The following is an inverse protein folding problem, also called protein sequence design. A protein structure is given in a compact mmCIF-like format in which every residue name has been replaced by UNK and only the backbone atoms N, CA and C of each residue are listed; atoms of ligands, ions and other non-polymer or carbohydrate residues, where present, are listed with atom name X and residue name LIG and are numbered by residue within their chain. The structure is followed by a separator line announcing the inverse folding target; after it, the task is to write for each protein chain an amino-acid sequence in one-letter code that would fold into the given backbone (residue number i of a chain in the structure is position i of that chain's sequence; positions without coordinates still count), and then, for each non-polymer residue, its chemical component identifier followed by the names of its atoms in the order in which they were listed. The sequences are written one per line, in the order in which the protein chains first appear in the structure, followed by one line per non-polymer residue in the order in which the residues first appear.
data_IF_813863181301
#
_entry.id   IF_813863181301
#
_cell.length_a   1.000
_cell.length_b   1.000
_cell.length_c   1.000
_cell.angle_alpha   90.00
_cell.angle_beta   90.00
_cell.angle_gamma   90.00
#
_symmetry.space_group_name_H-M   'P 1'
#
loop_
_entity.id
_entity.type
_entity.pdbx_description
1 polymer ?
#
# COMPACT_ATOMS: atom_id res chain seq x y z
N UNK A 1 -5.12 -1.57 24.43
CA UNK A 1 -4.06 -2.32 23.73
C UNK A 1 -3.80 -2.06 22.06
N UNK A 2 -2.71 -1.50 21.61
CA UNK A 2 -2.87 -1.56 20.43
C UNK A 2 -2.78 -2.33 19.28
N UNK A 3 -3.80 -2.35 18.31
CA UNK A 3 -4.46 -3.74 17.32
C UNK A 3 -2.88 -3.74 16.12
N UNK A 4 -2.84 -5.15 16.03
CA UNK A 4 -1.99 -5.86 14.92
C UNK A 4 -1.44 -5.17 14.13
N UNK A 5 -2.52 -4.26 13.54
CA UNK A 5 -2.54 -3.86 12.14
C UNK A 5 -2.62 -2.18 12.29
N UNK A 6 -2.15 -1.89 13.38
CA UNK A 6 -2.64 -0.06 14.00
C UNK A 6 -0.89 0.73 13.49
N UNK A 7 0.33 -0.94 12.78
CA UNK A 7 0.92 0.33 11.82
C UNK A 7 0.86 0.47 10.03
N UNK A 8 -0.46 0.30 9.93
CA UNK A 8 -0.85 0.33 8.23
C UNK A 8 -1.51 1.86 8.62
N UNK A 9 -1.16 2.52 7.46
CA UNK A 9 -1.37 4.18 6.94
C UNK A 9 -2.96 3.70 7.02
N UNK A 10 -3.96 2.64 6.52
CA UNK A 10 -4.86 2.19 6.19
C UNK A 10 -5.95 2.40 7.84
N UNK A 11 -5.13 2.21 9.01
CA UNK A 11 -5.90 1.31 9.91
C UNK A 11 -6.74 2.61 10.53
N UNK A 12 -6.29 3.78 10.79
CA UNK A 12 -7.29 4.47 11.54
C UNK A 12 -8.74 5.36 10.42
N UNK A 13 -8.54 5.27 9.13
CA UNK A 13 -9.08 5.29 8.28
C UNK A 13 -10.51 4.15 8.51
N UNK A 14 -9.77 2.76 8.30
CA UNK A 14 -11.30 2.20 8.23
C UNK A 14 -11.65 1.94 9.72
N UNK A 15 -10.67 2.36 10.52
CA UNK A 15 -12.06 2.17 12.27
C UNK A 15 -12.52 3.38 11.98
N UNK A 16 -12.37 4.38 11.50
CA UNK A 16 -13.09 6.02 11.24
C UNK A 16 -14.87 5.70 10.51
N UNK A 17 -13.97 5.09 9.17
CA UNK A 17 -15.23 4.45 8.09
C UNK A 17 -16.21 3.59 8.77
N UNK A 18 -15.63 2.33 9.41
CA UNK A 18 -16.64 1.48 9.95
C UNK A 18 -17.55 1.68 11.19
N UNK A 19 -16.94 3.22 12.27
CA UNK A 19 -17.87 3.59 13.21
C UNK A 19 -18.54 4.45 12.67
N UNK A 20 -18.31 5.08 11.35
CA UNK A 20 -19.55 5.99 10.60
C UNK A 20 -20.83 4.81 10.20
N UNK A 21 -20.42 3.95 9.55
CA UNK A 21 -21.13 3.53 8.53
C UNK A 21 -21.34 2.05 9.32
N UNK A 22 -21.03 1.41 10.07
CA UNK A 22 -21.33 0.35 10.92
C UNK A 22 -21.12 0.27 12.10
N UNK A 23 -21.62 1.37 13.33
CA UNK A 23 -21.65 1.95 14.66
C UNK A 23 -22.04 0.13 15.23
N UNK A 24 -22.95 -0.19 15.12
CA UNK A 24 -23.19 -1.50 15.84
C UNK A 24 -22.28 -2.67 15.77
N UNK A 25 -21.67 -2.45 14.31
CA UNK A 25 -20.99 -3.54 14.40
C UNK A 25 -19.59 -3.69 14.38
N UNK A 26 -19.31 -2.36 14.47
CA UNK A 26 -17.81 -2.18 14.85
C UNK A 26 -16.57 -2.73 15.06
N UNK A 27 -16.66 -2.67 16.46
CA UNK A 27 -16.20 -3.22 17.20
C UNK A 27 -15.92 -5.05 17.24
N UNK A 28 -17.09 -5.32 16.71
CA UNK A 28 -17.01 -6.89 15.84
C UNK A 28 -15.93 -6.94 14.76
N UNK A 29 -16.04 -5.95 13.77
CA UNK A 29 -15.35 -6.03 12.35
C UNK A 29 -14.08 -5.68 12.85
N UNK A 30 -13.52 -4.56 14.02
CA UNK A 30 -12.33 -4.89 14.27
C UNK A 30 -11.66 -5.98 14.92
N UNK A 31 -12.24 -6.62 15.77
CA UNK A 31 -11.95 -8.02 16.84
C UNK A 31 -11.57 -8.53 15.15
N UNK A 32 -12.60 -8.92 14.31
CA UNK A 32 -12.50 -9.73 13.46
C UNK A 32 -11.18 -9.83 12.12
N UNK A 33 -11.03 -8.28 11.99
CA UNK A 33 -9.90 -7.81 11.03
C UNK A 33 -8.80 -7.98 11.62
N UNK A 34 -8.52 -8.06 13.25
CA UNK A 34 -7.12 -8.36 13.75
C UNK A 34 -6.94 -9.85 13.53
N UNK A 35 -8.02 -10.93 13.49
CA UNK A 35 -7.62 -12.05 13.01
C UNK A 35 -7.11 -12.65 12.20
N UNK A 36 -8.14 -11.90 10.96
CA UNK A 36 -7.55 -11.84 9.61
C UNK A 36 -6.53 -11.02 9.43
N UNK A 37 -6.06 -10.08 9.36
CA UNK A 37 -4.26 -9.47 9.30
C UNK A 37 -3.49 -10.67 10.12
N UNK A 38 -3.30 -11.14 11.49
CA UNK A 38 -2.42 -11.58 12.04
C UNK A 38 -2.77 -13.14 10.73
N UNK A 39 -3.53 -13.35 10.41
CA UNK A 39 -3.58 -14.85 9.34
C UNK A 39 -2.56 -14.46 8.14
N UNK A 40 -3.19 -13.04 7.50
CA UNK A 40 -2.12 -12.86 6.36
C UNK A 40 -0.89 -12.93 6.43
N UNK A 41 -0.37 -12.50 7.79
CA UNK A 41 0.64 -12.21 8.09
C UNK A 41 1.68 -13.24 7.77
N UNK A 42 1.21 -14.12 8.22
CA UNK A 42 1.96 -15.63 7.79
C UNK A 42 2.55 -15.93 6.82
N UNK A 43 1.64 -15.65 5.59
CA UNK A 43 1.94 -15.76 4.35
C UNK A 43 2.79 -14.35 3.78
N UNK A 44 3.43 -13.52 4.42
CA UNK A 44 4.19 -12.12 3.75
C UNK A 44 5.42 -12.59 3.22
N UNK A 45 5.46 -12.53 2.13
CA UNK A 45 6.08 -12.38 0.78
C UNK A 45 7.69 -11.80 1.71
N UNK A 46 8.71 -12.28 0.83
CA UNK A 46 10.60 -12.08 0.91
C UNK A 46 10.83 -10.34 0.77
N UNK A 47 10.15 -9.70 1.50
CA UNK A 47 10.26 -8.07 0.65
C UNK A 47 11.57 -7.38 1.30
N UNK A 48 12.30 -8.17 2.18
CA UNK A 48 13.39 -7.48 2.69
C UNK A 48 12.83 -6.01 3.76
N UNK A 49 13.51 -5.43 4.50
CA UNK A 49 13.51 -4.29 5.13
C UNK A 49 13.81 -2.86 4.36
N UNK A 50 12.99 -2.65 3.64
CA UNK A 50 12.98 -1.43 2.67
C UNK A 50 11.68 -0.98 2.59
N UNK A 51 11.57 0.50 1.70
CA UNK A 51 10.74 1.20 2.07
C UNK A 51 9.39 0.70 1.71
N UNK A 52 9.44 -0.23 0.80
CA UNK A 52 8.20 -0.71 -0.09
C UNK A 52 7.65 -1.62 0.92
N UNK A 53 8.13 -2.42 1.88
CA UNK A 53 7.39 -3.44 2.51
C UNK A 53 6.23 -2.89 3.00
N UNK A 54 5.77 -1.89 3.76
CA UNK A 54 4.94 -1.27 4.37
C UNK A 54 3.60 -1.23 3.19
N UNK A 55 3.47 -1.34 2.04
CA UNK A 55 2.54 -1.22 1.26
C UNK A 55 1.58 -2.73 1.22
N UNK A 56 2.55 -3.64 1.88
CA UNK A 56 1.89 -4.79 2.03
C UNK A 56 1.20 -5.25 3.14
N UNK A 57 1.86 -4.43 4.24
CA UNK A 57 0.92 -4.37 5.25
C UNK A 57 -0.63 -3.40 5.27
N UNK A 58 -0.05 -2.31 4.35
CA UNK A 58 -1.66 -1.80 3.91
C UNK A 58 -2.43 -2.55 2.95
N UNK A 59 -1.85 -3.71 2.32
CA UNK A 59 -2.77 -4.61 1.83
C UNK A 59 -3.33 -5.27 2.79
N UNK A 60 -2.41 -6.38 3.59
CA UNK A 60 -3.18 -7.36 4.31
C UNK A 60 -4.23 -6.32 5.39
N UNK A 61 -4.03 -5.21 5.78
CA UNK A 61 -4.90 -4.46 6.35
C UNK A 61 -6.36 -4.22 5.63
N UNK A 62 -5.96 -3.62 4.26
CA UNK A 62 -7.42 -3.59 3.27
C UNK A 62 -7.93 -4.77 3.30
N UNK A 63 -7.37 -6.11 3.07
CA UNK A 63 -8.02 -7.40 2.89
C UNK A 63 -8.53 -7.97 4.48
N UNK A 64 -8.26 -7.86 5.22
CA UNK A 64 -8.48 -8.04 7.20
C UNK A 64 -9.74 -7.30 7.34
N UNK A 65 -9.64 -6.34 6.71
CA UNK A 65 -11.41 -5.13 7.27
C UNK A 65 -11.94 -5.77 5.74
N UNK A 66 -11.79 -6.00 4.69
CA UNK A 66 -12.70 -6.89 3.28
C UNK A 66 -13.40 -7.89 4.07
N UNK A 67 -12.65 -8.75 4.45
CA UNK A 67 -12.28 -10.01 5.10
C UNK A 67 -13.59 -10.02 6.13
N UNK A 68 -13.33 -9.30 7.45
CA UNK A 68 -13.95 -9.00 8.66
C UNK A 68 -15.55 -8.26 8.46
N UNK A 69 -15.70 -7.72 7.29
CA UNK A 69 -16.76 -7.00 6.74
C UNK A 69 -18.14 -8.10 6.23
N UNK A 70 -17.38 -8.98 5.96
CA UNK A 70 -18.32 -10.11 5.12
C UNK A 70 -18.29 -9.83 3.37
N UNK A 71 -17.29 -8.66 2.82
CA UNK A 71 -16.81 -8.02 2.03
C UNK A 71 -18.22 -6.91 1.81
N UNK A 72 -18.70 -6.28 2.79
CA UNK A 72 -19.51 -5.23 2.95
C UNK A 72 -18.52 -3.61 2.65
N UNK A 73 -17.35 -4.10 3.03
CA UNK A 73 -16.41 -3.26 2.75
C UNK A 73 -15.39 -3.31 1.41
N UNK A 74 -16.12 -3.17 0.44
CA UNK A 74 -15.73 -3.47 -0.93
C UNK A 74 -14.93 -2.54 -1.77
N UNK A 75 -14.68 -2.73 -2.79
CA UNK A 75 -13.85 -1.58 -3.81
C UNK A 75 -14.32 -0.36 -3.57
N UNK A 76 -15.49 0.33 -3.72
CA UNK A 76 -15.67 1.69 -3.29
C UNK A 76 -15.70 1.81 -2.22
N UNK A 77 -16.00 1.38 -1.04
CA UNK A 77 -15.51 1.79 0.17
C UNK A 77 -14.21 1.86 0.27
N UNK A 78 -13.17 0.80 0.18
CA UNK A 78 -12.31 1.45 -0.36
C UNK A 78 -11.54 2.18 -0.64
N UNK A 79 -12.26 2.90 -1.89
CA UNK A 79 -11.95 4.07 -2.70
C UNK A 79 -12.08 5.44 -1.63
N UNK A 80 -13.23 5.38 -1.27
CA UNK A 80 -13.65 6.26 -0.29
C UNK A 80 -12.60 6.56 1.40
N UNK A 81 -11.93 5.04 1.68
CA UNK A 81 -11.26 5.25 2.47
C UNK A 81 -9.64 5.75 2.57
N UNK A 82 -9.74 5.38 0.75
CA UNK A 82 -8.18 5.71 0.51
C UNK A 82 -8.42 7.66 0.40
N UNK A 83 -9.27 8.31 -0.28
CA UNK A 83 -9.45 9.46 -0.63
C UNK A 83 -9.04 9.69 0.99
N UNK A 84 -9.65 9.61 2.12
CA UNK A 84 -9.36 10.12 3.58
C UNK A 84 -8.38 10.06 3.91
N UNK A 85 -7.77 9.14 3.43
CA UNK A 85 -6.23 8.62 4.09
C UNK A 85 -5.36 9.75 3.14
N UNK A 86 -5.31 10.24 2.08
CA UNK A 86 -4.83 10.78 1.15
C UNK A 86 -4.98 12.54 1.40
N UNK A 87 -6.64 12.93 2.18
CA UNK A 87 -7.13 14.33 2.32
C UNK A 87 -6.52 14.91 3.67
N UNK A 88 -5.66 13.59 3.92
CA UNK A 88 -4.54 14.04 5.73
C UNK A 88 -3.32 14.40 5.25
N UNK A 89 -3.24 14.01 4.46
CA UNK A 89 -1.75 14.46 3.31
C UNK A 89 -1.70 15.47 2.53
N UNK A 90 -2.60 16.35 2.29
CA UNK A 90 -2.51 17.30 1.56
C UNK A 90 -1.91 18.60 2.08
N UNK A 91 -1.46 18.41 3.55
CA UNK A 91 -1.01 19.50 4.45
C UNK A 91 0.43 19.34 3.91
N UNK A 92 1.16 18.45 3.73
CA UNK A 92 2.06 18.30 3.35
C UNK A 92 2.34 18.87 1.62
N UNK A 93 0.82 18.64 1.36
CA UNK A 93 1.14 18.89 -0.75
C UNK A 93 0.82 20.84 -0.68
N UNK A 94 0.48 21.52 0.81
CA UNK A 94 0.93 22.86 0.30
C UNK A 94 2.03 23.18 0.65
N UNK A 95 2.84 22.49 1.10
CA UNK A 95 4.33 23.20 0.92
C UNK A 95 5.27 22.63 -0.27
N UNK A 96 5.12 21.40 -0.43
CA UNK A 96 5.59 20.66 -1.82
C UNK A 96 4.52 20.61 -2.97
N UNK A 97 4.86 21.47 -3.97
CA UNK A 97 3.99 21.58 -5.32
C UNK A 97 5.08 20.57 -6.32
N UNK A 98 4.87 19.38 -6.70
CA UNK A 98 5.21 18.58 -7.42
C UNK A 98 5.53 18.68 -8.68
N UNK A 99 4.10 19.82 -9.18
CA UNK A 99 4.37 20.35 -10.62
C UNK A 99 5.30 21.42 -10.88
N UNK A 100 5.38 22.40 -9.73
CA UNK A 100 6.50 23.67 -9.90
C UNK A 100 7.51 23.30 -9.85
N UNK A 101 7.86 22.54 -8.49
CA UNK A 101 9.43 22.19 -8.14
C UNK A 101 9.78 20.89 -8.61
N UNK A 102 11.22 21.08 -9.41
CA UNK A 102 12.46 20.02 -9.56
C UNK A 102 12.85 19.35 -8.39
N UNK A 103 13.05 19.37 -7.41
CA UNK A 103 14.22 19.00 -6.39
C UNK A 103 12.89 17.97 -5.41
N UNK A 104 11.59 17.47 -5.25
CA UNK A 104 11.32 16.23 -5.26
C UNK A 104 11.37 15.25 -5.91
N UNK A 105 11.71 15.64 -7.36
CA UNK A 105 11.52 14.42 -8.42
C UNK A 105 13.52 13.97 -8.29
N UNK A 106 14.18 14.89 -7.73
CA UNK A 106 15.70 14.28 -7.98
C UNK A 106 15.25 13.57 -6.71
N UNK A 107 14.69 13.67 -5.33
CA UNK A 107 14.98 13.63 -4.64
C UNK A 107 14.32 11.82 -4.39
N UNK A 108 13.14 11.90 -4.85
CA UNK A 108 12.37 10.64 -5.34
C UNK A 108 13.09 9.73 -5.85
N UNK A 109 14.12 10.02 -7.61
CA UNK A 109 14.73 9.63 -8.36
C UNK A 109 16.15 8.95 -7.40
N UNK A 110 16.24 9.87 -7.11
CA UNK A 110 17.89 9.17 -6.30
C UNK A 110 17.36 7.85 -4.96
N UNK A 111 16.24 7.96 -4.41
CA UNK A 111 15.47 7.68 -3.07
C UNK A 111 15.41 5.99 -4.28
N UNK A 112 15.00 5.82 -5.40
CA UNK A 112 14.49 4.68 -5.95
C UNK A 112 15.82 3.89 -6.53
N UNK A 113 16.88 5.00 -7.16
CA UNK A 113 18.15 4.41 -7.63
C UNK A 113 18.73 3.67 -6.63
N UNK A 114 18.74 4.28 -5.34
CA UNK A 114 19.46 3.80 -4.05
C UNK A 114 18.99 2.41 -3.61
N UNK A 115 17.28 2.11 -3.57
CA UNK A 115 16.65 1.10 -3.45
C UNK A 115 16.84 -0.08 -4.98
N UNK A 116 16.95 0.38 -5.84
CA UNK A 116 17.50 -0.34 -6.81
C UNK A 116 18.77 -0.94 -6.65
N UNK A 117 19.87 -0.29 -6.30
CA UNK A 117 21.03 -0.89 -6.02
C UNK A 117 21.20 -1.86 -4.96
N UNK A 118 20.16 -1.63 -4.00
CA UNK A 118 20.05 -2.67 -2.77
C UNK A 118 19.47 -3.70 -2.56
N UNK A 119 18.51 -3.53 -3.41
CA UNK A 119 17.77 -4.47 -3.78
C UNK A 119 18.54 -5.49 -4.94
N UNK A 120 18.90 -5.64 -5.90
CA UNK A 120 20.35 -5.93 -6.87
C UNK A 120 21.03 -6.47 -6.11
N UNK A 121 21.96 -5.93 -5.17
CA UNK A 121 22.48 -6.69 -4.15
C UNK A 121 22.00 -7.59 -2.87
N UNK A 122 20.86 -7.56 -2.90
CA UNK A 122 20.52 -8.47 -1.92
C UNK A 122 19.50 -9.70 -2.91
N UNK A 123 19.22 -9.86 -3.89
CA UNK A 123 18.72 -10.64 -4.80
C UNK A 123 19.68 -11.52 -5.36
N UNK A 124 20.97 -10.89 -5.87
CA UNK A 124 22.65 -11.24 -5.77
C UNK A 124 22.94 -12.65 -5.11
N UNK A 125 22.21 -12.25 -3.70
CA UNK A 125 22.48 -12.99 -2.87
C UNK A 125 21.02 -14.67 -2.37
N UNK A 126 20.03 -14.65 -2.99
CA UNK A 126 18.80 -14.96 -2.73
C UNK A 126 17.90 -14.59 -1.59
N UNK A 127 18.06 -13.00 -1.39
CA UNK A 127 17.34 -12.46 -0.61
C UNK A 127 16.22 -11.81 -1.19
N UNK A 128 15.06 -10.73 -0.65
CA UNK A 128 14.41 -10.67 -1.17
C UNK A 128 13.68 -10.81 -2.45
N UNK A 129 13.49 -11.90 -2.83
CA UNK A 129 13.36 -12.28 -3.90
C UNK A 129 11.95 -12.04 -4.78
N UNK A 130 10.92 -11.50 -3.65
CA UNK A 130 9.68 -11.32 -3.82
C UNK A 130 9.33 -9.42 -4.04
N UNK A 131 10.39 -8.68 -3.75
CA UNK A 131 10.33 -7.42 -3.80
C UNK A 131 9.56 -6.72 -5.10
N UNK A 132 9.45 -5.75 -4.69
CA UNK A 132 9.12 -4.97 -6.64
C UNK A 132 10.53 -4.62 -7.30
N UNK A 133 10.45 -4.73 -8.57
CA UNK A 133 11.01 -4.36 -8.89
C UNK A 133 11.04 -2.94 -9.43
N UNK A 134 11.62 -1.46 -9.84
CA UNK A 134 11.77 -0.50 -10.09
C UNK A 134 12.46 -0.28 -11.24
N UNK A 135 11.78 0.22 -12.35
CA UNK A 135 12.54 0.83 -13.60
C UNK A 135 12.19 1.98 -13.46
N UNK A 136 13.43 3.23 -13.55
CA UNK A 136 13.50 4.39 -13.95
C UNK A 136 13.11 4.79 -14.97
N UNK A 137 12.40 5.76 -15.12
CA UNK A 137 12.58 6.77 -16.37
C UNK A 137 12.91 5.63 -17.83
N UNK A 138 11.66 4.64 -17.98
CA UNK A 138 11.57 3.89 -18.99
C UNK A 138 11.32 4.40 -20.33
N UNK A 139 10.65 5.57 -20.00
CA UNK A 139 10.65 5.89 -21.69
C UNK A 139 11.33 7.20 -21.94
N UNK A 140 12.28 7.12 -21.03
CA UNK A 140 13.21 8.31 -21.48
C UNK A 140 12.48 9.44 -21.40
N UNK A 141 11.89 10.44 -20.94
CA UNK A 141 11.02 11.28 -20.42
C UNK A 141 12.25 12.29 -19.84
N UNK A 142 11.93 13.70 -20.70
CA UNK A 142 12.61 14.94 -20.57
C UNK A 142 12.43 15.81 -19.00
N UNK A 143 11.52 15.60 -18.64
CA UNK A 143 10.40 16.40 -17.80
C UNK A 143 9.53 15.34 -17.15
N UNK A 144 10.12 15.83 -15.42
CA UNK A 144 8.85 14.99 -14.44
C UNK A 144 9.60 13.37 -14.17
N UNK A 145 9.69 13.48 -13.15
CA UNK A 145 9.62 11.47 -12.82
C UNK A 145 8.74 10.74 -12.78
N UNK A 146 9.52 9.60 -14.22
CA UNK A 146 8.54 8.69 -14.05
C UNK A 146 9.12 6.99 -13.78
N UNK A 147 8.87 6.32 -13.46
CA UNK A 147 9.16 5.10 -12.95
C UNK A 147 7.58 3.88 -13.18
N UNK A 148 8.18 2.57 -13.49
CA UNK A 148 7.60 1.66 -13.59
C UNK A 148 7.94 0.49 -12.14
N UNK A 149 6.57 -0.10 -11.71
CA UNK A 149 6.74 -0.85 -10.34
C UNK A 149 6.65 -2.29 -11.22
N UNK A 150 7.97 -3.39 -11.43
CA UNK A 150 7.36 -4.35 -12.01
C UNK A 150 7.23 -5.75 -10.73
N UNK A 151 7.04 -6.56 -10.85
CA UNK A 151 6.74 -7.95 -10.38
C UNK A 151 5.71 -7.65 -9.02
N UNK A 152 4.65 -6.60 -8.87
CA UNK A 152 4.20 -6.37 -7.93
C UNK A 152 3.48 -7.24 -6.73
N UNK A 153 4.06 -7.80 -5.29
CA UNK A 153 3.59 -8.51 -4.82
C UNK A 153 2.17 -8.53 -4.21
N UNK A 154 1.62 -7.51 -4.25
CA UNK A 154 0.20 -7.37 -3.83
C UNK A 154 -0.65 -8.01 -4.54
N UNK A 155 -0.34 -7.51 -6.07
CA UNK A 155 -0.92 -8.26 -7.66
C UNK A 155 -1.03 -9.83 -7.77
N UNK A 156 0.45 -10.07 -7.24
CA UNK A 156 0.71 -11.14 -7.37
C UNK A 156 -0.47 -12.16 -6.65
N UNK A 157 -0.28 -11.59 -5.08
CA UNK A 157 -0.84 -12.42 -3.60
C UNK A 157 -2.37 -12.22 -4.02
N UNK A 158 -2.97 -11.14 -4.43
CA UNK A 158 -4.59 -10.77 -5.14
C UNK A 158 -4.82 -12.11 -5.73
N UNK A 159 -4.09 -12.12 -6.96
CA UNK A 159 -4.51 -13.23 -7.95
C UNK A 159 -4.35 -14.26 -7.32
N UNK A 160 -2.82 -15.39 -6.79
CA UNK A 160 -2.92 -15.95 -5.93
C UNK A 160 -4.29 -16.60 -4.90
N UNK A 161 -4.73 -15.54 -4.47
CA UNK A 161 -5.92 -15.84 -3.15
C UNK A 161 -7.40 -15.32 -3.32
N UNK A 162 -7.31 -14.77 -5.29
CA UNK A 162 -8.71 -14.29 -5.50
C UNK A 162 -9.23 -13.16 -4.97
N UNK A 163 -8.86 -11.80 -4.56
CA UNK A 163 -8.43 -10.49 -4.13
C UNK A 163 -8.43 -9.61 -5.70
N UNK A 164 -8.68 -10.06 -6.67
CA UNK A 164 -8.31 -9.51 -8.16
C UNK A 164 -9.10 -8.34 -8.32
N UNK A 165 -10.54 -8.04 -7.55
CA UNK A 165 -11.40 -7.76 -7.86
C UNK A 165 -11.40 -6.17 -7.07
N UNK A 166 -10.06 -5.97 -6.00
CA UNK A 166 -10.08 -5.13 -5.12
C UNK A 166 -8.76 -4.08 -6.04
N UNK A 167 -7.83 -4.96 -6.88
CA UNK A 167 -7.29 -3.90 -7.59
C UNK A 167 -7.16 -3.23 -8.09
N UNK A 168 -8.36 -2.60 -9.00
CA UNK A 168 -8.68 -1.56 -9.99
C UNK A 168 -8.90 -0.36 -8.85
N UNK A 169 -9.74 -0.59 -7.63
CA UNK A 169 -9.51 0.03 -6.70
C UNK A 169 -8.77 0.88 -6.10
N UNK A 170 -7.46 -0.07 -5.58
CA UNK A 170 -6.07 0.11 -5.10
C UNK A 170 -5.61 0.70 -6.13
N UNK A 171 -5.39 0.52 -7.51
CA UNK A 171 -4.37 0.95 -8.00
C UNK A 171 -4.62 2.94 -8.61
N UNK A 172 -5.95 2.43 -8.50
CA UNK A 172 -6.70 3.98 -9.61
C UNK A 172 -6.06 5.20 -9.08
N UNK A 173 -5.81 5.08 -7.63
CA UNK A 173 -5.71 6.77 -6.80
C UNK A 173 -3.93 6.68 -7.29
N UNK A 174 -2.66 6.08 -8.03
CA UNK A 174 -1.54 5.92 -8.05
C UNK A 174 -0.92 6.76 -9.52
N UNK A 175 -2.39 6.89 -10.35
CA UNK A 175 -2.25 8.00 -11.28
C UNK A 175 -2.32 9.66 -10.92
#
# INVERSE_FOLDING_TARGET
MKRAYAKSSYAKPYEQYCREKYPDDAEQIFAKAEECYLAFMKDMPDLGKNMMAANMLDWFTILAFYEASEHKLDGEALLEIKRRAVDKMKFLGKFVDGNRQKWPYKLFEKTYVKYNKMQKAHQARGEWMDSWRVVINPDHRTEGFCFHLIGCPIARHAKEHGYEELLPYLCRTDH
#
